data_IF_640829872946
#
_entry.id   IF_640829872946
#
_cell.length_a   1.000
_cell.length_b   1.000
_cell.length_c   1.000
_cell.angle_alpha   90.00
_cell.angle_beta   90.00
_cell.angle_gamma   90.00
#
_symmetry.space_group_name_H-M   'P 1'
#
loop_
_entity.id
_entity.type
_entity.pdbx_description
1 polymer ?
#
# COMPACT_ATOMS: atom_id res chain seq x y z
N UNK A 1 -33.26 -29.36 40.57
CA UNK A 1 -32.35 -30.04 39.28
C UNK A 1 -32.64 -29.56 38.32
N UNK A 2 -33.86 -29.79 37.54
CA UNK A 2 -33.55 -29.55 36.22
C UNK A 2 -33.69 -28.15 35.57
N UNK A 3 -34.48 -27.35 36.43
CA UNK A 3 -34.68 -26.05 36.38
C UNK A 3 -33.46 -25.05 36.42
N UNK A 4 -32.26 -25.60 37.67
CA UNK A 4 -31.34 -25.19 37.63
C UNK A 4 -30.24 -25.45 36.75
N UNK A 5 -30.13 -26.67 35.99
CA UNK A 5 -29.77 -27.31 34.85
C UNK A 5 -29.83 -26.36 32.89
N UNK A 6 -31.14 -26.04 33.59
CA UNK A 6 -31.51 -24.77 32.47
C UNK A 6 -31.31 -24.06 32.38
N UNK A 7 -31.69 -22.67 33.81
CA UNK A 7 -30.84 -21.35 34.02
C UNK A 7 -29.46 -21.62 33.81
N UNK A 8 -28.86 -22.55 34.50
CA UNK A 8 -26.92 -22.77 34.21
C UNK A 8 -26.99 -22.71 32.43
N UNK A 9 -27.55 -23.83 31.88
CA UNK A 9 -26.96 -23.10 30.48
C UNK A 9 -27.52 -22.06 29.23
N UNK A 10 -28.69 -21.48 29.84
CA UNK A 10 -29.26 -19.96 29.48
C UNK A 10 -28.11 -19.20 29.63
N UNK A 11 -27.22 -18.93 31.12
CA UNK A 11 -26.51 -18.22 31.22
C UNK A 11 -25.09 -18.73 30.76
N UNK A 12 -24.99 -19.81 30.36
CA UNK A 12 -23.19 -20.14 29.76
C UNK A 12 -23.89 -19.53 28.57
N UNK A 13 -24.92 -19.70 27.68
CA UNK A 13 -24.83 -19.72 26.70
C UNK A 13 -24.74 -18.05 25.97
N UNK A 14 -25.35 -17.39 26.77
CA UNK A 14 -25.64 -15.74 27.11
C UNK A 14 -23.78 -15.07 27.21
N UNK A 15 -23.51 -15.77 28.07
CA UNK A 15 -21.76 -15.64 28.38
C UNK A 15 -21.21 -15.69 27.01
N UNK A 16 -20.86 -16.62 26.77
CA UNK A 16 -20.60 -17.14 25.58
C UNK A 16 -20.62 -16.04 23.70
N UNK A 17 -22.09 -15.43 24.15
CA UNK A 17 -21.98 -15.02 22.73
C UNK A 17 -21.91 -13.90 22.89
N UNK A 18 -21.92 -13.18 24.19
CA UNK A 18 -21.53 -12.03 24.30
C UNK A 18 -19.67 -11.92 24.49
N UNK A 19 -18.81 -12.53 24.81
CA UNK A 19 -17.65 -12.66 24.56
C UNK A 19 -17.26 -13.17 22.85
N UNK A 20 -18.00 -13.72 22.26
CA UNK A 20 -18.01 -13.86 21.04
C UNK A 20 -18.28 -12.76 20.22
N UNK A 21 -19.18 -11.36 20.53
CA UNK A 21 -19.78 -10.00 20.34
C UNK A 21 -17.92 -9.47 20.31
N UNK A 22 -17.93 -9.46 21.29
CA UNK A 22 -16.35 -8.25 21.95
C UNK A 22 -15.28 -8.76 20.90
N UNK A 23 -14.79 -9.74 20.73
CA UNK A 23 -14.11 -10.49 19.89
C UNK A 23 -14.23 -9.74 18.58
N UNK A 24 -15.02 -10.49 18.51
CA UNK A 24 -15.51 -9.85 16.55
C UNK A 24 -15.31 -8.25 16.49
N UNK A 25 -15.86 -7.74 17.50
CA UNK A 25 -16.04 -6.01 17.69
C UNK A 25 -14.70 -5.63 17.36
N UNK A 26 -13.43 -6.39 18.68
CA UNK A 26 -12.20 -5.57 18.61
C UNK A 26 -11.26 -6.32 17.30
N UNK A 27 -11.49 -7.29 16.49
CA UNK A 27 -10.65 -7.70 15.66
C UNK A 27 -11.56 -7.09 14.30
N UNK A 28 -12.42 -6.52 14.06
CA UNK A 28 -12.89 -5.62 13.56
C UNK A 28 -12.13 -3.61 13.43
N UNK A 29 -11.78 -3.53 14.89
CA UNK A 29 -11.15 -2.35 15.29
C UNK A 29 -9.49 -2.51 14.65
N UNK A 30 -9.50 -3.59 15.15
CA UNK A 30 -8.25 -4.14 14.84
C UNK A 30 -7.69 -3.50 13.34
N UNK A 31 -8.46 -4.32 12.75
CA UNK A 31 -8.19 -4.30 11.05
C UNK A 31 -8.52 -3.05 10.77
N UNK A 32 -9.45 -2.13 11.09
CA UNK A 32 -9.66 -0.83 10.45
C UNK A 32 -8.14 0.13 11.68
N UNK A 33 -8.01 0.53 11.98
CA UNK A 33 -6.64 0.68 12.18
C UNK A 33 -5.32 0.46 11.87
N UNK A 34 -5.05 -1.11 11.66
CA UNK A 34 -4.04 -1.49 10.51
C UNK A 34 -4.01 -0.88 9.34
N UNK A 35 -5.69 -0.66 8.23
CA UNK A 35 -5.70 -0.13 7.07
C UNK A 35 -5.87 1.55 7.14
N UNK A 36 -5.67 2.07 8.58
CA UNK A 36 -5.32 3.24 8.46
C UNK A 36 -4.03 4.00 8.81
N UNK A 37 -3.14 2.70 9.15
CA UNK A 37 -1.86 3.03 9.58
C UNK A 37 -1.25 2.72 7.83
N UNK A 38 -1.42 1.84 7.49
CA UNK A 38 -1.00 1.61 5.80
C UNK A 38 -1.34 2.65 5.19
N UNK A 39 -2.36 2.81 4.96
CA UNK A 39 -3.01 3.99 4.45
C UNK A 39 -2.31 5.45 4.34
N UNK A 40 -2.19 5.70 5.86
CA UNK A 40 -1.26 7.00 6.33
C UNK A 40 -0.01 6.67 5.82
N UNK A 41 0.55 5.77 5.74
CA UNK A 41 1.92 5.61 5.16
C UNK A 41 2.03 5.67 3.73
N UNK A 42 0.96 5.30 2.98
CA UNK A 42 1.07 5.31 1.42
C UNK A 42 0.52 6.93 1.29
N UNK A 43 -0.28 7.62 2.14
CA UNK A 43 -0.61 9.11 1.93
C UNK A 43 0.37 9.59 2.02
N UNK A 44 1.84 9.50 3.18
CA UNK A 44 2.73 10.37 3.27
C UNK A 44 3.73 10.36 2.20
N UNK A 45 3.89 8.99 1.39
CA UNK A 45 4.74 8.79 -0.04
C UNK A 45 3.77 9.47 -1.52
N UNK A 46 2.68 9.42 -1.34
CA UNK A 46 1.46 10.33 -2.44
C UNK A 46 2.17 11.72 -2.13
N UNK A 47 2.07 12.35 -1.30
CA UNK A 47 2.55 13.69 -0.88
C UNK A 47 3.63 14.07 -1.39
N UNK A 48 4.71 13.66 -1.19
CA UNK A 48 6.36 14.08 -1.24
C UNK A 48 6.56 13.62 -3.10
N UNK A 49 5.44 12.67 -3.66
CA UNK A 49 5.88 12.15 -5.11
C UNK A 49 4.94 13.99 -6.08
N UNK A 50 5.75 13.57 -7.24
CA UNK A 50 5.42 14.66 -8.40
C UNK A 50 4.02 14.27 -8.73
N UNK A 51 4.20 12.70 -9.69
CA UNK A 51 2.94 12.17 -9.99
C UNK A 51 3.29 11.29 -9.99
N UNK A 52 1.65 10.10 -9.69
CA UNK A 52 1.87 8.68 -10.67
C UNK A 52 2.25 8.80 -12.14
N UNK A 53 3.13 7.60 -11.78
CA UNK A 53 3.58 6.94 -13.32
C UNK A 53 3.03 5.65 -14.35
N UNK A 54 2.66 5.68 -15.43
CA UNK A 54 1.95 4.99 -15.78
C UNK A 54 2.72 3.32 -15.83
N UNK A 55 3.95 3.26 -15.70
CA UNK A 55 5.29 2.34 -15.89
C UNK A 55 6.29 2.56 -15.33
N UNK A 56 6.67 1.28 -15.05
CA UNK A 56 8.28 1.74 -14.12
C UNK A 56 9.56 2.37 -15.13
N UNK A 57 9.82 3.45 -14.90
CA UNK A 57 11.38 4.00 -14.98
C UNK A 57 12.56 3.31 -14.79
N UNK A 58 12.61 2.52 -13.85
CA UNK A 58 13.89 1.61 -13.42
C UNK A 58 13.42 0.26 -13.94
N UNK A 59 14.74 -0.19 -14.15
CA UNK A 59 14.38 -1.90 -14.37
C UNK A 59 14.21 -2.58 -13.16
N UNK A 60 13.72 -3.91 -13.03
CA UNK A 60 12.96 -4.53 -12.15
C UNK A 60 13.43 -5.88 -12.45
N UNK A 61 14.53 -6.64 -12.03
CA UNK A 61 15.04 -8.26 -12.22
C UNK A 61 13.78 -8.95 -11.79
N UNK A 62 13.01 -8.57 -10.69
CA UNK A 62 11.52 -9.44 -10.15
C UNK A 62 10.06 -8.89 -10.68
N UNK A 63 10.01 -8.30 -11.88
CA UNK A 63 9.02 -7.50 -12.63
C UNK A 63 7.93 -8.48 -13.28
N UNK A 64 6.74 -8.39 -12.90
CA UNK A 64 5.39 -9.10 -12.85
C UNK A 64 5.77 -9.90 -14.34
N UNK A 65 6.16 -9.48 -15.70
CA UNK A 65 6.65 -9.85 -16.65
C UNK A 65 8.48 -10.42 -16.59
N UNK A 66 8.86 -11.98 -16.23
CA UNK A 66 10.16 -12.20 -16.55
C UNK A 66 11.32 -11.89 -17.85
N UNK A 67 10.74 -11.49 -18.76
CA UNK A 67 11.13 -11.19 -20.00
C UNK A 67 11.17 -9.58 -19.64
N UNK A 68 10.70 -8.51 -19.44
CA UNK A 68 10.51 -7.45 -19.74
C UNK A 68 10.35 -6.89 -18.30
N UNK A 69 11.87 -6.38 -17.91
CA UNK A 69 11.74 -5.49 -16.64
C UNK A 69 11.57 -4.17 -15.94
N UNK A 70 10.47 -3.73 -16.95
CA UNK A 70 9.92 -2.90 -17.18
C UNK A 70 8.06 -2.96 -17.25
N UNK A 71 7.47 -3.79 -17.03
CA UNK A 71 6.87 -4.43 -16.65
C UNK A 71 5.15 -4.22 -15.91
N UNK A 72 5.94 -3.33 -14.82
CA UNK A 72 4.98 -3.01 -14.01
C UNK A 72 4.59 -1.51 -14.77
N UNK A 73 2.67 -1.93 -14.73
CA UNK A 73 2.37 -0.87 -14.96
C UNK A 73 0.85 -0.55 -13.89
N UNK A 74 0.76 0.61 -13.93
CA UNK A 74 0.03 1.46 -12.83
C UNK A 74 -1.90 1.43 -13.19
N UNK A 75 -2.30 0.90 -12.61
CA UNK A 75 -3.86 0.45 -12.52
C UNK A 75 -4.16 0.38 -11.64
N UNK A 76 -5.80 -0.89 -11.57
CA UNK A 76 -6.41 -0.68 -10.36
C UNK A 76 -6.21 -1.30 -9.19
N UNK A 77 -5.12 -2.17 -9.38
CA UNK A 77 -4.40 -2.99 -8.44
C UNK A 77 -3.27 -2.78 -7.93
N UNK A 78 -2.32 -1.65 -9.13
CA UNK A 78 -1.05 -1.32 -8.61
C UNK A 78 -1.18 0.07 -8.76
N UNK A 79 -0.50 0.81 -8.01
CA UNK A 79 0.63 1.95 -8.14
C UNK A 79 1.69 2.40 -8.20
N UNK A 80 2.47 3.13 -9.60
CA UNK A 80 3.60 3.43 -9.25
C UNK A 80 3.89 4.87 -9.03
N UNK A 81 4.43 5.55 -8.34
CA UNK A 81 4.86 6.62 -7.60
C UNK A 81 6.05 7.61 -8.33
N UNK A 82 6.20 8.42 -8.80
CA UNK A 82 7.42 9.28 -9.26
C UNK A 82 7.49 9.82 -7.74
N UNK A 83 8.94 9.85 -7.10
CA UNK A 83 9.62 10.45 -5.78
C UNK A 83 10.89 11.14 -6.51
N UNK A 84 11.38 11.93 -5.64
CA UNK A 84 12.40 13.07 -6.16
C UNK A 84 13.04 11.90 -5.41
N UNK A 85 14.34 11.46 -5.93
CA UNK A 85 15.49 11.04 -5.35
C UNK A 85 16.57 12.18 -4.62
N UNK A 86 16.76 11.56 -3.39
CA UNK A 86 17.30 12.38 -2.83
C UNK A 86 18.70 11.54 -2.31
N UNK A 87 20.07 12.68 -2.30
CA UNK A 87 20.88 12.36 -1.12
C UNK A 87 20.96 11.75 0.19
N UNK A 88 22.47 11.45 0.93
CA UNK A 88 22.06 11.30 2.62
C UNK A 88 21.34 12.28 2.87
N UNK A 89 21.76 13.76 2.52
CA UNK A 89 21.56 14.65 3.07
C UNK A 89 20.00 15.41 2.76
N UNK A 90 19.51 14.84 2.16
CA UNK A 90 17.78 15.15 1.89
C UNK A 90 17.94 16.11 0.94
N UNK A 91 19.15 16.22 0.12
CA UNK A 91 19.13 17.25 -0.89
C UNK A 91 18.45 16.07 -2.14
N UNK A 92 17.88 17.40 -2.92
CA UNK A 92 17.21 17.26 -4.24
C UNK A 92 17.91 16.50 -5.50
N UNK A 93 18.26 15.41 -5.84
CA UNK A 93 18.92 14.75 -7.09
C UNK A 93 18.38 15.70 -8.58
N UNK A 94 19.22 16.13 -9.39
CA UNK A 94 18.95 16.79 -10.62
C UNK A 94 19.50 15.65 -11.94
N UNK A 95 18.54 14.94 -12.82
CA UNK A 95 19.04 14.25 -13.97
C UNK A 95 19.41 15.46 -14.87
N UNK A 96 19.07 16.43 -15.10
CA UNK A 96 19.62 17.96 -15.75
C UNK A 96 19.49 19.07 -14.69
N UNK A 97 20.47 19.79 -13.91
CA UNK A 97 20.35 20.66 -13.36
C UNK A 97 20.32 22.02 -13.97
N UNK A 98 20.20 22.22 -15.49
CA UNK A 98 20.46 23.13 -16.16
C UNK A 98 18.62 23.85 -16.49
N UNK A 99 17.95 22.46 -16.41
CA UNK A 99 16.66 22.52 -16.48
C UNK A 99 15.85 22.56 -15.00
N UNK A 100 16.35 21.84 -14.44
CA UNK A 100 15.76 21.60 -13.02
C UNK A 100 15.38 20.54 -12.84
N UNK A 101 15.32 19.24 -13.88
CA UNK A 101 14.59 17.89 -13.86
C UNK A 101 15.07 17.62 -12.83
N UNK A 102 14.19 16.76 -12.21
CA UNK A 102 14.49 16.41 -10.79
C UNK A 102 14.68 14.88 -11.27
N UNK A 103 16.08 13.87 -10.73
CA UNK A 103 15.46 12.42 -11.25
C UNK A 103 14.64 12.19 -9.91
N UNK A 104 13.95 11.08 -10.08
CA UNK A 104 13.04 9.97 -9.66
C UNK A 104 13.02 8.49 -9.62
N UNK A 105 12.84 8.44 -8.22
CA UNK A 105 12.99 6.98 -7.67
C UNK A 105 11.25 6.54 -7.92
N UNK A 106 10.96 5.30 -8.51
CA UNK A 106 9.78 4.50 -8.01
C UNK A 106 9.53 3.86 -6.48
N UNK A 107 7.74 4.08 -6.99
CA UNK A 107 7.50 3.63 -5.12
C UNK A 107 6.26 2.73 -5.87
N UNK A 108 6.71 1.57 -5.69
CA UNK A 108 5.59 0.69 -6.14
C UNK A 108 4.45 0.15 -5.15
N UNK A 109 3.45 0.03 -5.37
CA UNK A 109 2.73 -0.84 -4.23
C UNK A 109 1.26 -1.90 -4.85
N UNK A 110 1.83 -2.67 -4.60
CA UNK A 110 1.00 -3.91 -5.25
C UNK A 110 0.90 -5.12 -4.19
N UNK A 111 -0.56 -5.69 -5.15
CA UNK A 111 -0.64 -6.86 -3.58
C UNK A 111 0.08 -8.23 -4.35
N UNK A 112 0.51 -8.94 -3.10
CA UNK A 112 1.12 -10.42 -3.37
C UNK A 112 0.51 -11.31 -2.05
N UNK A 113 -0.20 -12.44 -2.71
CA UNK A 113 -0.35 -13.62 -1.13
C UNK A 113 -1.44 -12.59 -0.02
N UNK A 114 -2.03 -12.11 -0.59
CA UNK A 114 -2.87 -10.96 0.85
C UNK A 114 -2.04 -10.20 1.51
N UNK A 115 -0.88 -9.16 0.92
CA UNK A 115 0.15 -8.81 1.78
C UNK A 115 -0.26 -7.93 0.50
N UNK A 116 0.03 -6.26 0.86
CA UNK A 116 0.32 -4.93 0.43
C UNK A 116 1.32 -4.88 0.74
N UNK A 117 2.17 -4.67 -0.39
CA UNK A 117 3.93 -4.32 -0.44
C UNK A 117 4.37 -3.24 -1.12
N UNK A 118 5.08 -2.62 -1.04
CA UNK A 118 5.94 -1.72 -1.28
C UNK A 118 7.59 -1.75 -1.42
N UNK A 119 7.84 -1.62 -3.31
CA UNK A 119 9.19 -1.98 -3.69
C UNK A 119 9.44 -0.23 -3.69
N UNK A 120 10.56 -0.30 -3.90
CA UNK A 120 11.49 1.07 -4.75
C UNK A 120 12.70 0.50 -5.80
N UNK A 121 12.13 1.21 -6.30
CA UNK A 121 13.25 1.18 -7.61
C UNK A 121 14.14 2.45 -7.68
N UNK A 122 15.22 2.72 -7.44
CA UNK A 122 15.92 3.40 -7.22
C UNK A 122 16.49 3.99 -8.70
N UNK A 123 16.11 5.07 -8.68
CA UNK A 123 17.56 5.54 -9.73
C UNK A 123 18.55 5.77 -9.80
N UNK A 124 19.58 5.51 -10.89
CA UNK A 124 21.40 5.12 -11.15
C UNK A 124 21.66 6.17 -11.11
N UNK A 125 21.19 7.83 -10.73
CA UNK A 125 22.05 8.54 -10.94
C UNK A 125 22.98 8.98 -9.21
N UNK A 126 24.17 9.59 -9.71
CA UNK A 126 25.04 9.50 -8.26
C UNK A 126 25.02 9.89 -6.97
N UNK A 127 25.25 9.12 -6.21
CA UNK A 127 24.40 10.27 -4.95
C UNK A 127 23.40 10.06 -4.37
N UNK A 128 22.28 9.19 -5.13
CA UNK A 128 20.99 8.57 -4.49
C UNK A 128 21.08 7.67 -3.03
N UNK A 129 20.53 8.27 -2.07
CA UNK A 129 20.46 7.67 -1.01
C UNK A 129 19.39 6.77 -1.01
N UNK A 130 18.48 6.19 -2.31
CA UNK A 130 17.26 5.31 -2.58
C UNK A 130 18.33 4.29 -2.87
N UNK A 131 17.73 2.77 -2.08
CA UNK A 131 17.93 1.68 -2.71
C UNK A 131 16.96 0.56 -3.21
N UNK A 132 17.33 -0.22 -4.21
CA UNK A 132 16.03 -0.69 -4.85
C UNK A 132 15.69 -2.15 -4.08
N UNK A 133 14.88 -2.11 -4.26
CA UNK A 133 14.22 -3.73 -2.78
C UNK A 133 13.51 -4.40 -4.17
N UNK A 134 13.74 -5.73 -3.27
CA UNK A 134 13.56 -7.16 -3.93
C UNK A 134 12.15 -7.66 -3.26
N UNK A 135 11.79 -8.91 -4.19
CA UNK A 135 11.20 -9.69 -3.12
C UNK A 135 12.01 -10.49 -2.04
N UNK A 136 11.24 -10.60 -0.63
CA UNK A 136 11.79 -11.17 0.71
C UNK A 136 12.97 -12.88 0.65
N UNK A 137 12.24 -13.21 -0.88
CA UNK A 137 12.89 -14.62 -1.16
C UNK A 137 14.29 -14.82 -1.92
N UNK A 138 14.77 -13.01 -2.36
CA UNK A 138 15.73 -13.06 -3.42
C UNK A 138 16.33 -11.42 -2.04
N UNK A 139 15.92 -11.17 -1.37
CA UNK A 139 16.93 -10.21 -0.59
C UNK A 139 18.36 -10.53 -0.11
N UNK A 140 19.03 -9.49 -0.62
CA UNK A 140 20.22 -9.14 -0.41
C UNK A 140 20.65 -8.27 0.70
N UNK A 141 21.96 -8.01 0.98
CA UNK A 141 22.58 -6.13 1.62
C UNK A 141 22.61 -5.13 0.48
N UNK A 142 22.78 -5.82 -0.76
CA UNK A 142 22.38 -5.04 -1.76
C UNK A 142 21.49 -4.26 -2.39
N UNK A 143 20.01 -5.04 -2.11
CA UNK A 143 18.89 -5.41 -2.56
C UNK A 143 18.12 -5.67 -1.17
N UNK A 144 17.67 -5.06 -0.41
CA UNK A 144 16.97 -5.35 0.76
C UNK A 144 15.31 -5.67 0.30
N UNK A 145 14.75 -6.22 1.30
CA UNK A 145 13.29 -6.91 1.11
C UNK A 145 12.27 -5.80 1.11
N UNK A 146 11.38 -5.97 0.15
CA UNK A 146 10.28 -5.06 0.04
C UNK A 146 9.23 -4.75 1.62
N UNK A 147 9.04 -3.47 1.64
CA UNK A 147 8.26 -3.01 2.78
C UNK A 147 7.09 -3.77 2.90
N UNK A 148 6.80 -4.25 3.77
CA UNK A 148 5.30 -4.74 4.24
C UNK A 148 4.63 -3.66 4.95
N UNK A 149 3.44 -3.30 3.88
CA UNK A 149 2.08 -2.11 4.55
C UNK A 149 1.39 -2.48 4.88
N UNK A 150 0.66 -3.48 4.71
CA UNK A 150 -0.54 -4.38 5.56
C UNK A 150 -0.51 -5.72 5.14
N UNK A 151 -1.29 -6.53 6.33
CA UNK A 151 -1.23 -8.03 5.73
C UNK A 151 -2.99 -7.98 6.07
N UNK A 152 -3.38 -9.13 5.64
CA UNK A 152 -4.49 -9.39 5.35
C UNK A 152 -5.45 -9.26 4.80
N UNK A 153 -4.78 -8.19 3.31
CA UNK A 153 -5.81 -7.70 2.14
C UNK A 153 -6.34 -8.83 1.30
N UNK A 154 -7.82 -8.53 1.52
CA UNK A 154 -8.90 -9.18 0.73
C UNK A 154 -8.78 -8.19 -0.97
N UNK A 155 -8.60 -7.26 -0.76
CA UNK A 155 -9.15 -6.08 -1.93
C UNK A 155 -8.19 -5.23 -1.30
N UNK A 156 -7.55 -4.70 -2.57
CA UNK A 156 -6.88 -3.05 -2.51
C UNK A 156 -7.36 -2.51 -4.09
N UNK A 157 -7.82 -1.20 -4.22
CA UNK A 157 -7.85 -0.67 -5.82
C UNK A 157 -7.88 0.62 -5.40
N UNK A 158 -7.11 1.43 -6.69
CA UNK A 158 -6.62 2.55 -7.04
C UNK A 158 -7.64 3.31 -8.08
N UNK A 159 -7.89 4.66 -7.96
CA UNK A 159 -8.69 5.42 -8.70
C UNK A 159 -7.60 6.33 -9.56
N UNK A 160 -6.95 6.88 -10.21
CA UNK A 160 -6.74 8.04 -10.12
C UNK A 160 -7.75 9.00 -10.90
N UNK A 161 -7.39 10.29 -10.19
CA UNK A 161 -8.26 11.49 -10.53
C UNK A 161 -7.96 12.70 -10.97
N UNK A 162 -8.62 13.34 -11.93
CA UNK A 162 -7.91 14.64 -12.27
C UNK A 162 -8.50 15.95 -11.09
N UNK A 163 -8.24 17.38 -11.55
CA UNK A 163 -8.66 18.08 -10.54
C UNK A 163 -9.97 18.60 -11.05
N UNK A 164 -10.92 17.72 -12.01
CA UNK A 164 -12.49 18.15 -11.57
C UNK A 164 -13.15 16.91 -11.55
N UNK A 165 -12.58 15.88 -11.12
CA UNK A 165 -13.15 14.64 -10.03
C UNK A 165 -13.47 13.36 -11.26
N UNK A 166 -12.53 13.23 -12.36
CA UNK A 166 -13.15 12.47 -13.45
C UNK A 166 -11.98 11.72 -13.16
N UNK A 167 -12.31 9.89 -13.77
CA UNK A 167 -10.89 9.52 -13.92
C UNK A 167 -10.46 9.45 -14.65
N UNK A 168 -8.91 9.60 -15.03
CA UNK A 168 -7.78 9.67 -16.04
C UNK A 168 -6.69 8.62 -15.47
N UNK A 169 -5.92 8.27 -16.76
CA UNK A 169 -4.98 8.00 -16.92
C UNK A 169 -4.06 8.42 -15.73
N UNK A 170 -2.94 7.52 -15.15
CA UNK A 170 -1.84 7.44 -13.88
C UNK A 170 -0.86 8.98 -13.90
N UNK A 171 -0.50 9.22 -15.60
CA UNK A 171 -0.04 10.08 -15.52
C UNK A 171 -0.12 11.45 -15.17
N UNK A 172 -2.08 11.33 -15.63
CA UNK A 172 -2.81 12.74 -15.47
C UNK A 172 -3.19 13.18 -14.23
N UNK A 173 -3.25 12.02 -13.13
CA UNK A 173 -3.90 11.87 -11.90
C UNK A 173 -3.27 13.44 -11.29
N UNK A 174 -4.25 14.37 -10.82
CA UNK A 174 -3.75 14.94 -9.63
C UNK A 174 -4.55 14.73 -8.53
N UNK A 175 -4.80 13.64 -7.86
CA UNK A 175 -5.02 12.79 -6.57
C UNK A 175 -5.48 11.43 -7.13
N UNK A 176 -5.17 10.61 -5.99
CA UNK A 176 -5.72 9.16 -6.06
C UNK A 176 -6.64 8.68 -4.88
N UNK A 177 -7.70 8.02 -5.26
CA UNK A 177 -8.47 7.18 -4.28
C UNK A 177 -8.13 5.22 -3.98
N UNK A 178 -7.41 5.67 -3.03
CA UNK A 178 -7.63 4.54 -2.07
C UNK A 178 -8.50 3.30 -1.82
N UNK A 179 -9.04 2.54 -2.13
CA UNK A 179 -9.38 1.84 -1.22
C UNK A 179 -8.76 0.46 -0.79
N UNK A 180 -8.87 -0.11 0.69
CA UNK A 180 -8.40 -1.24 0.90
C UNK A 180 -9.42 -1.81 2.11
N UNK A 181 -10.15 -3.34 1.30
CA UNK A 181 -10.44 -4.56 2.43
C UNK A 181 -9.56 -5.40 2.71
N UNK A 182 -9.57 -5.11 4.10
CA UNK A 182 -8.51 -6.37 4.99
C UNK A 182 -9.55 -7.05 5.67
N UNK A 183 -9.32 -8.30 5.71
CA UNK A 183 -10.25 -9.54 6.06
C UNK A 183 -9.40 -10.70 7.10
N UNK A 184 -9.80 -11.04 7.97
CA UNK A 184 -9.68 -12.13 8.89
C UNK A 184 -10.27 -13.08 9.42
N UNK A 185 -10.28 -14.47 9.48
CA UNK A 185 -11.09 -15.38 9.61
C UNK A 185 -10.96 -15.66 11.31
N UNK A 186 -11.98 -15.24 11.88
CA UNK A 186 -12.18 -16.01 13.34
C UNK A 186 -13.66 -16.16 13.58
N UNK A 187 -13.62 -17.50 14.77
CA UNK A 187 -14.60 -17.98 15.34
C UNK A 187 -15.30 -18.12 14.32
N UNK A 188 -15.33 -19.01 13.07
CA UNK A 188 -16.09 -19.76 11.70
C UNK A 188 -16.64 -18.61 10.84
N UNK A 189 -16.55 -16.87 10.93
CA UNK A 189 -16.69 -16.09 10.30
C UNK A 189 -15.47 -15.45 9.49
N UNK A 190 -15.82 -14.43 8.52
CA UNK A 190 -14.89 -13.54 7.72
C UNK A 190 -15.24 -12.40 8.55
N UNK A 191 -14.27 -11.69 9.21
CA UNK A 191 -14.33 -10.31 9.70
C UNK A 191 -13.52 -9.36 8.52
N UNK A 192 -14.80 -8.42 7.92
CA UNK A 192 -14.02 -7.56 7.08
C UNK A 192 -14.07 -6.25 7.54
N UNK A 193 -13.15 -5.51 7.44
CA UNK A 193 -12.90 -3.52 7.18
C UNK A 193 -12.71 -3.04 5.77
N UNK A 194 -13.15 -2.07 5.43
CA UNK A 194 -12.84 -1.54 4.33
C UNK A 194 -12.58 -0.17 5.05
N UNK A 195 -11.39 0.39 4.25
CA UNK A 195 -11.08 1.87 4.40
C UNK A 195 -10.51 2.72 3.13
N UNK A 196 -11.31 3.49 2.82
CA UNK A 196 -11.01 4.46 1.60
C UNK A 196 -10.01 5.50 1.64
N UNK A 197 -9.47 6.45 1.60
CA UNK A 197 -8.74 7.28 1.29
C UNK A 197 -8.44 8.52 0.47
N UNK A 198 -9.16 9.48 -0.02
CA UNK A 198 -8.59 10.38 -1.01
C UNK A 198 -6.85 11.06 -1.03
N UNK A 199 -6.31 10.75 -1.54
CA UNK A 199 -4.50 11.32 -1.75
C UNK A 199 -4.16 12.57 -2.77
N UNK A 200 -3.58 13.78 -2.38
CA UNK A 200 -3.36 14.96 -3.59
C UNK A 200 -2.00 14.95 -3.86
N UNK A 201 -1.43 14.64 -4.59
CA UNK A 201 -0.20 14.89 -5.16
C UNK A 201 0.14 16.69 -4.75
N UNK A 202 0.90 16.65 -4.09
CA UNK A 202 1.71 17.75 -3.71
C UNK A 202 2.41 18.54 -4.55
N UNK A 203 2.95 18.03 -5.69
CA UNK A 203 4.26 18.58 -6.22
C UNK A 203 3.91 18.72 -7.81
N UNK A 204 2.08 19.23 -8.44
CA UNK A 204 1.87 19.62 -9.12
C UNK A 204 1.77 20.95 -10.01
N UNK A 205 3.27 21.02 -10.49
CA UNK A 205 3.27 22.32 -11.25
C UNK A 205 4.06 22.21 -12.68
#
# INVERSE_FOLDING_TARGET
MIVTAILSGVILGFFVNQIRAIVIASAKQDLLEQAQIGLDYTAQDVRVSANADDSNRWPDANAPNPTDQYSWQSNASSLILATGAQDQNHNVLFDDPSKYITAKDNHIYFISNGTLYRRILASTITGNAAVTTCPEAVATSTCPADKTILQNVASFSVQYIDGSGNQVVPSSARSILLNVTLSKHEYNQDITATYAEQMVFRNDS
#
